data_IF_407098291746
#
_entry.id   IF_407098291746
#
_cell.length_a   1.000
_cell.length_b   1.000
_cell.length_c   1.000
_cell.angle_alpha   90.00
_cell.angle_beta   90.00
_cell.angle_gamma   90.00
#
_symmetry.space_group_name_H-M   'P 1'
#
loop_
_entity.id
_entity.type
_entity.pdbx_description
1 polymer ?
#
# COMPACT_ATOMS: atom_id res chain seq x y z
N UNK A 1 -22.70 -0.03 1.84
CA UNK A 1 -21.48 -0.03 1.15
C UNK A 1 -21.33 1.62 0.88
N UNK A 2 -19.49 1.95 1.54
CA UNK A 2 -19.04 3.45 1.58
C UNK A 2 -18.95 3.75 -0.10
N UNK A 3 -19.44 4.29 -0.48
CA UNK A 3 -19.37 5.26 -1.61
C UNK A 3 -17.91 5.49 -1.70
N UNK A 4 -17.50 5.23 -3.27
CA UNK A 4 -16.08 5.02 -3.68
C UNK A 4 -15.72 6.15 -4.70
N UNK A 5 -15.23 6.90 -4.86
CA UNK A 5 -15.46 8.04 -5.67
C UNK A 5 -14.05 7.79 -6.53
N UNK A 6 -14.00 7.21 -7.99
CA UNK A 6 -13.25 6.91 -8.68
C UNK A 6 -12.58 8.27 -9.55
N UNK A 7 -11.45 8.70 -10.10
CA UNK A 7 -10.82 9.47 -11.15
C UNK A 7 -11.29 9.08 -12.35
N UNK A 8 -11.43 10.00 -13.08
CA UNK A 8 -11.68 9.76 -14.42
C UNK A 8 -10.79 8.51 -14.77
N UNK A 9 -9.62 8.36 -14.68
CA UNK A 9 -8.58 7.70 -15.59
C UNK A 9 -8.94 5.82 -14.78
N UNK A 10 -8.69 5.70 -13.72
CA UNK A 10 -9.85 4.54 -13.20
C UNK A 10 -10.99 4.41 -13.38
N UNK A 11 -11.83 5.44 -13.59
CA UNK A 11 -13.27 4.83 -13.86
C UNK A 11 -13.18 4.42 -15.77
N UNK A 12 -12.49 4.49 -16.04
CA UNK A 12 -12.08 4.53 -17.71
C UNK A 12 -10.99 3.02 -17.60
N UNK A 13 -10.60 2.67 -17.40
CA UNK A 13 -9.39 1.65 -16.58
C UNK A 13 -10.16 0.72 -16.55
N UNK A 14 -11.58 0.54 -15.61
CA UNK A 14 -12.64 -0.21 -15.12
C UNK A 14 -13.30 -0.29 -15.79
N UNK A 15 -14.04 0.14 -17.04
CA UNK A 15 -14.95 0.19 -17.84
C UNK A 15 -14.49 -0.46 -19.15
N UNK A 16 -12.85 -0.77 -18.88
CA UNK A 16 -12.37 -1.25 -19.92
C UNK A 16 -11.61 -2.64 -19.55
N UNK A 17 -11.95 -3.07 -18.34
CA UNK A 17 -10.89 -4.02 -17.92
C UNK A 17 -9.55 -3.80 -18.07
N UNK A 18 -9.34 -2.75 -17.70
CA UNK A 18 -7.18 -2.12 -17.29
C UNK A 18 -7.05 -2.80 -16.43
N UNK A 19 -5.87 -3.40 -16.34
CA UNK A 19 -4.88 -3.39 -14.99
C UNK A 19 -4.57 -1.85 -14.44
N UNK A 20 -5.20 -2.35 -12.66
CA UNK A 20 -5.07 -0.91 -12.26
C UNK A 20 -4.25 -1.56 -10.78
N UNK A 21 -3.34 -0.65 -10.28
CA UNK A 21 -2.52 -0.86 -8.93
C UNK A 21 -2.34 0.38 -8.29
N UNK A 22 -2.90 -0.03 -6.74
CA UNK A 22 -2.92 0.91 -6.29
C UNK A 22 -1.84 1.62 -5.61
N UNK A 23 -1.75 2.73 -5.13
CA UNK A 23 -0.75 3.09 -4.38
C UNK A 23 -1.35 3.98 -3.11
N UNK A 24 -0.47 4.22 -2.33
CA UNK A 24 -0.50 4.76 -0.42
C UNK A 24 -0.87 6.60 -0.62
N UNK A 25 -1.19 7.29 0.41
CA UNK A 25 -1.10 8.27 0.18
C UNK A 25 -0.40 8.82 1.33
N UNK A 26 0.54 8.11 2.17
CA UNK A 26 1.15 8.75 3.63
C UNK A 26 2.12 9.08 3.09
N UNK A 27 2.98 8.67 2.09
CA UNK A 27 4.66 9.28 1.36
C UNK A 27 3.91 10.53 1.18
N UNK A 28 3.26 11.03 0.71
CA UNK A 28 2.77 12.37 0.26
C UNK A 28 2.11 13.72 1.22
N UNK A 29 1.88 12.83 2.16
CA UNK A 29 1.23 13.86 3.89
C UNK A 29 1.94 13.74 5.04
N UNK A 30 2.90 12.72 4.88
CA UNK A 30 4.08 12.51 6.39
C UNK A 30 5.50 11.70 5.86
N UNK A 31 5.41 12.11 4.32
CA UNK A 31 7.13 11.27 4.40
C UNK A 31 7.69 12.46 3.80
N UNK A 32 7.15 13.31 3.14
CA UNK A 32 8.16 14.60 2.35
C UNK A 32 7.38 15.63 2.43
N UNK A 33 8.30 16.90 2.44
CA UNK A 33 7.97 18.34 2.46
C UNK A 33 6.85 18.38 1.20
N UNK A 34 6.28 19.69 0.69
CA UNK A 34 6.21 20.23 -0.63
C UNK A 34 7.03 21.17 -1.06
N UNK A 35 7.58 21.18 -2.36
CA UNK A 35 6.81 20.30 -3.64
C UNK A 35 7.34 18.63 -4.15
N UNK A 36 8.24 17.93 -3.08
CA UNK A 36 8.85 16.93 -3.38
C UNK A 36 7.77 16.06 -3.43
N UNK A 37 7.08 15.81 -2.08
CA UNK A 37 6.08 14.52 -1.88
C UNK A 37 5.21 14.81 -3.47
N UNK A 38 4.29 15.54 -3.87
CA UNK A 38 3.77 15.85 -4.91
C UNK A 38 4.38 15.01 -6.23
N UNK A 39 5.74 15.65 -6.44
CA UNK A 39 6.73 15.30 -7.53
C UNK A 39 7.53 13.74 -7.07
N UNK A 40 7.24 13.35 -6.44
CA UNK A 40 7.43 11.92 -6.46
C UNK A 40 6.47 11.20 -6.53
N UNK A 41 5.05 11.65 -5.97
CA UNK A 41 3.33 10.37 -6.00
C UNK A 41 3.77 11.04 -7.45
N UNK A 42 3.60 11.77 -8.23
CA UNK A 42 3.55 11.79 -10.05
C UNK A 42 5.06 10.97 -10.96
N UNK A 43 5.68 10.62 -9.85
CA UNK A 43 6.59 9.80 -10.86
C UNK A 43 6.10 8.76 -10.47
N UNK A 44 5.92 8.08 -9.44
CA UNK A 44 5.59 7.03 -9.26
C UNK A 44 4.52 6.18 -10.04
N UNK A 45 3.38 7.42 -10.46
CA UNK A 45 2.35 7.30 -11.23
C UNK A 45 2.89 6.95 -12.20
N UNK A 46 3.64 8.08 -13.08
CA UNK A 46 4.37 7.53 -14.14
C UNK A 46 4.61 6.13 -14.41
N UNK A 47 5.49 5.69 -13.45
CA UNK A 47 6.09 4.62 -13.72
C UNK A 47 5.41 3.40 -13.73
N UNK A 48 4.02 3.65 -13.00
CA UNK A 48 3.11 3.13 -13.30
C UNK A 48 2.39 2.40 -14.51
N UNK A 49 1.98 3.58 -15.42
CA UNK A 49 1.63 4.30 -16.42
C UNK A 49 2.50 3.24 -17.66
N UNK A 50 4.04 3.49 -17.66
CA UNK A 50 4.99 2.95 -18.48
C UNK A 50 5.09 1.35 -18.10
N UNK A 51 4.30 1.01 -17.42
CA UNK A 51 4.22 -0.29 -16.85
C UNK A 51 3.03 -1.20 -17.72
N UNK A 52 1.92 -0.51 -17.86
CA UNK A 52 0.70 -0.88 -18.59
C UNK A 52 -0.22 -0.89 -18.16
N UNK A 53 0.17 -0.64 -16.37
CA UNK A 53 -1.30 -0.01 -15.68
C UNK A 53 -1.32 1.12 -15.25
N UNK A 54 -2.67 1.27 -14.79
CA UNK A 54 -3.29 2.54 -14.29
C UNK A 54 -3.30 2.47 -12.59
N UNK A 55 -2.51 3.82 -12.43
CA UNK A 55 -2.38 4.12 -11.07
C UNK A 55 -3.51 4.33 -10.49
N UNK A 56 -3.62 3.84 -9.33
CA UNK A 56 -4.92 4.82 -8.13
C UNK A 56 -4.31 5.31 -6.61
N UNK A 57 -4.15 6.21 -6.56
CA UNK A 57 -3.69 6.99 -5.48
C UNK A 57 -4.56 6.84 -4.64
N UNK A 58 -5.06 6.59 -3.61
CA UNK A 58 -6.32 6.27 -2.45
C UNK A 58 -5.95 7.13 -1.55
N UNK A 59 -7.09 8.01 -0.81
CA UNK A 59 -6.77 8.88 0.24
C UNK A 59 -8.46 9.33 0.50
N UNK A 60 -8.73 9.28 1.63
CA UNK A 60 -10.18 10.20 1.86
C UNK A 60 -10.12 11.35 1.82
N UNK A 61 -10.55 11.98 1.03
CA UNK A 61 -10.71 13.77 1.37
C UNK A 61 -12.17 13.99 1.18
N UNK A 62 -12.11 14.69 2.27
CA UNK A 62 -13.87 15.38 3.18
C UNK A 62 -15.07 13.96 3.45
N UNK A 63 -14.84 13.49 3.42
CA UNK A 63 -15.43 12.10 4.38
C UNK A 63 -15.31 11.17 3.04
N UNK A 64 -14.94 11.47 2.01
CA UNK A 64 -15.09 10.22 0.45
C UNK A 64 -14.13 9.44 0.45
N UNK A 65 -14.38 7.94 0.16
CA UNK A 65 -13.03 7.56 -0.47
C UNK A 65 -13.04 7.66 -1.91
N UNK A 66 -11.81 8.05 -2.01
CA UNK A 66 -11.71 8.09 -3.42
C UNK A 66 -9.79 7.50 -3.91
N UNK A 67 -10.34 6.97 -5.15
CA UNK A 67 -9.82 5.49 -5.67
C UNK A 67 -8.98 6.00 -7.02
N UNK A 68 -8.26 6.59 -7.20
CA UNK A 68 -7.22 7.28 -7.83
C UNK A 68 -7.96 8.88 -7.66
N UNK A 69 -6.62 9.96 -7.62
CA UNK A 69 -6.78 11.24 -7.62
C UNK A 69 -6.84 11.76 -8.93
N UNK A 70 -7.50 12.74 -9.13
CA UNK A 70 -7.51 14.09 -9.88
C UNK A 70 -5.70 14.49 -9.67
N UNK A 71 -5.13 15.27 -10.72
CA UNK A 71 -4.17 16.02 -10.37
C UNK A 71 -4.27 16.95 -9.23
N UNK A 72 -5.32 18.07 -9.81
CA UNK A 72 -5.93 19.32 -8.60
C UNK A 72 -5.86 18.30 -7.23
N UNK A 73 -6.25 17.77 -7.01
CA UNK A 73 -6.73 16.71 -5.69
C UNK A 73 -5.26 15.98 -5.19
N UNK A 74 -4.32 15.45 -5.96
CA UNK A 74 -3.39 15.35 -5.36
C UNK A 74 -2.59 16.28 -5.06
N UNK A 75 -2.56 17.79 -5.73
CA UNK A 75 -2.28 18.65 -5.38
C UNK A 75 -2.76 19.55 -4.34
N UNK A 76 -3.61 19.42 -4.16
CA UNK A 76 -4.36 20.01 -3.05
C UNK A 76 -4.18 19.30 -1.56
N UNK A 77 -3.91 17.99 -1.77
CA UNK A 77 -3.23 16.86 -0.52
C UNK A 77 -2.29 16.55 -0.22
N UNK A 78 -1.01 17.34 -1.19
CA UNK A 78 0.03 17.49 -0.83
C UNK A 78 0.50 18.95 0.21
N UNK A 79 -0.19 20.21 0.02
CA UNK A 79 -0.38 21.11 0.45
C UNK A 79 -1.32 21.33 1.93
N UNK A 80 -2.15 20.04 2.03
CA UNK A 80 -3.17 20.24 3.42
C UNK A 80 -2.27 19.77 4.58
N UNK A 81 -2.89 20.78 5.40
CA UNK A 81 -2.53 20.84 6.99
C UNK A 81 -3.56 19.56 7.52
N UNK A 82 -2.62 19.10 8.78
CA UNK A 82 -3.71 18.58 9.38
C UNK A 82 -4.79 17.21 9.20
N UNK A 83 -3.96 16.41 7.83
CA UNK A 83 -4.31 15.26 7.08
C UNK A 83 -4.18 14.24 8.13
N UNK A 84 -5.27 13.49 8.22
CA UNK A 84 -4.87 12.01 9.31
C UNK A 84 -4.35 11.16 8.58
N UNK A 85 -3.65 10.31 9.70
CA UNK A 85 -3.01 8.69 9.09
C UNK A 85 -3.76 8.13 9.40
N UNK A 86 -4.65 7.30 8.15
CA UNK A 86 -5.57 6.39 8.36
C UNK A 86 -5.09 5.30 8.28
N UNK A 87 -5.24 3.98 9.22
CA UNK A 87 -5.11 2.83 8.93
C UNK A 87 -6.67 2.37 9.42
N UNK A 88 -6.84 0.57 9.59
CA UNK A 88 -8.23 0.78 9.64
C UNK A 88 -9.21 0.38 10.65
N UNK A 89 -8.77 1.41 11.86
CA UNK A 89 -9.37 1.73 13.01
C UNK A 89 -9.95 2.94 12.62
N UNK A 90 -8.93 3.76 11.45
CA UNK A 90 -9.19 5.43 11.22
C UNK A 90 -10.23 5.95 10.48
N UNK A 91 -10.53 4.33 9.10
CA UNK A 91 -11.18 4.83 8.04
C UNK A 91 -12.85 5.15 8.24
N UNK A 92 -13.56 4.58 8.93
CA UNK A 92 -14.92 5.19 9.38
C UNK A 92 -14.97 5.95 10.25
N UNK A 93 -14.05 6.09 10.90
CA UNK A 93 -14.06 7.96 11.92
C UNK A 93 -13.91 9.28 11.09
N UNK A 94 -12.83 8.70 10.18
CA UNK A 94 -12.43 9.94 9.16
C UNK A 94 -14.09 10.06 8.46
N UNK A 95 -14.30 9.03 7.82
CA UNK A 95 -15.77 9.45 6.69
C UNK A 95 -16.66 9.86 7.61
N UNK A 96 -17.10 9.22 8.85
CA UNK A 96 -17.97 9.89 9.30
C UNK A 96 -18.07 11.51 9.96
N UNK A 97 -16.91 11.86 10.19
CA UNK A 97 -16.45 13.18 10.89
C UNK A 97 -16.22 13.95 9.37
N UNK A 98 -16.62 13.94 8.12
CA UNK A 98 -15.95 14.45 7.04
C UNK A 98 -14.66 14.80 6.81
N UNK A 99 -13.90 13.74 7.50
CA UNK A 99 -12.38 14.20 7.53
C UNK A 99 -11.56 14.02 6.33
N UNK A 100 -10.35 14.55 6.29
CA UNK A 100 -9.50 14.42 5.24
C UNK A 100 -8.50 13.49 5.95
N UNK A 101 -7.89 12.33 5.20
CA UNK A 101 -6.82 11.46 5.54
C UNK A 101 -6.01 10.88 4.03
N UNK A 102 -4.80 10.28 4.61
CA UNK A 102 -4.25 9.65 3.81
C UNK A 102 -3.90 8.13 4.61
N UNK A 103 -3.77 7.28 3.18
CA UNK A 103 -3.94 5.83 3.45
C UNK A 103 -2.57 5.32 4.07
N UNK A 104 -2.47 4.51 4.87
CA UNK A 104 -1.29 3.62 4.74
C UNK A 104 -1.26 2.76 4.32
N UNK A 105 -0.16 1.41 4.24
CA UNK A 105 -0.46 0.36 3.73
C UNK A 105 -2.08 -0.11 4.03
N UNK A 106 -2.16 -1.02 5.60
CA UNK A 106 -3.38 -1.47 5.94
C UNK A 106 -4.80 -0.53 4.76
N UNK A 107 -4.95 0.61 4.91
CA UNK A 107 -6.04 1.25 4.91
C UNK A 107 -6.00 1.43 3.51
N UNK A 108 -5.00 1.12 2.49
CA UNK A 108 -4.89 1.00 0.95
C UNK A 108 -5.33 0.21 0.21
N UNK A 109 -4.79 -1.15 1.38
CA UNK A 109 -5.13 -2.16 1.09
C UNK A 109 -7.08 -2.74 1.40
N UNK A 110 -7.49 -2.19 2.53
CA UNK A 110 -9.06 -2.48 2.35
C UNK A 110 -9.44 -1.37 1.19
N UNK A 111 -9.11 -0.69 0.71
CA UNK A 111 -9.88 0.72 -0.08
C UNK A 111 -9.92 -0.17 -1.52
N UNK A 112 -8.66 -0.78 -1.56
CA UNK A 112 -8.24 -1.39 -2.89
C UNK A 112 -9.39 -2.57 -3.37
N UNK A 113 -9.23 -3.72 -2.18
CA UNK A 113 -10.41 -4.81 -1.87
C UNK A 113 -11.91 -4.45 -2.40
N UNK A 114 -12.47 -3.19 -1.73
CA UNK A 114 -13.74 -2.56 -1.80
C UNK A 114 -13.43 -1.86 -3.08
N UNK A 115 -12.31 -1.40 -3.83
CA UNK A 115 -12.37 -0.80 -5.29
C UNK A 115 -12.16 -2.40 -6.26
N UNK A 116 -11.88 -3.47 -6.24
CA UNK A 116 -11.95 -4.80 -6.76
C UNK A 116 -10.71 -4.56 -7.26
N UNK A 117 -9.34 -4.04 -6.99
CA UNK A 117 -8.11 -3.97 -7.02
C UNK A 117 -7.30 -5.10 -6.10
N UNK A 118 -6.57 -5.61 -7.09
CA UNK A 118 -5.61 -7.07 -6.01
C UNK A 118 -4.10 -6.72 -6.85
N UNK A 119 -3.61 -5.54 -6.71
CA UNK A 119 -2.49 -5.21 -6.57
C UNK A 119 -1.98 -3.83 -5.48
N UNK A 120 -1.64 -3.71 -5.18
CA UNK A 120 -0.82 -2.56 -4.57
C UNK A 120 0.68 -2.55 -4.58
N UNK A 121 0.98 -1.76 -4.90
CA UNK A 121 2.83 -0.99 -4.82
C UNK A 121 2.69 -0.33 -3.90
N UNK A 122 4.10 -0.07 -3.08
CA UNK A 122 4.33 0.98 -2.06
C UNK A 122 6.01 0.38 -1.79
N UNK A 123 6.38 1.89 -1.30
CA UNK A 123 8.01 1.53 -0.96
C UNK A 123 8.36 0.50 0.10
N UNK A 124 7.42 0.44 1.10
CA UNK A 124 7.48 -0.61 1.60
C UNK A 124 6.49 -0.85 3.05
N UNK A 125 6.39 -1.69 3.76
CA UNK A 125 5.22 -2.26 4.83
C UNK A 125 5.86 -1.85 6.00
N UNK A 126 4.66 -1.74 6.71
CA UNK A 126 4.77 -1.54 8.21
C UNK A 126 5.28 -2.85 8.75
N UNK A 127 5.45 -2.95 10.36
CA UNK A 127 5.92 -4.41 11.04
C UNK A 127 5.98 -4.16 12.06
N UNK A 128 7.00 -5.06 12.93
CA UNK A 128 7.43 -4.96 14.32
C UNK A 128 8.32 -3.43 14.74
N UNK A 129 7.83 -3.22 15.52
CA UNK A 129 8.83 -1.99 15.79
C UNK A 129 9.81 -2.59 17.01
N UNK A 130 10.81 -1.66 16.86
CA UNK A 130 12.34 -2.22 17.64
C UNK A 130 11.24 -2.27 19.45
N UNK A 131 12.25 -3.24 20.15
CA UNK A 131 11.17 -2.79 21.34
C UNK A 131 9.62 -2.89 21.60
N UNK A 132 9.36 -3.62 20.24
CA UNK A 132 7.91 -4.18 20.37
C UNK A 132 7.62 -5.34 21.97
N UNK A 133 8.62 -5.97 22.09
CA UNK A 133 8.57 -7.08 23.51
C UNK A 133 8.05 -6.20 24.81
N UNK A 134 8.34 -4.47 24.85
CA UNK A 134 7.77 -3.98 26.09
C UNK A 134 6.42 -3.23 25.59
N UNK A 135 6.38 -2.86 24.04
CA UNK A 135 5.30 -1.58 24.11
C UNK A 135 4.65 -2.31 23.06
N UNK A 136 4.33 -3.35 22.41
CA UNK A 136 3.42 -3.87 21.53
C UNK A 136 3.40 -3.25 20.51
N UNK A 137 4.09 -2.11 20.11
CA UNK A 137 3.75 -1.39 18.70
C UNK A 137 4.16 -2.48 17.97
N UNK A 138 3.18 -2.60 17.04
CA UNK A 138 3.37 -3.66 15.50
C UNK A 138 2.29 -3.08 15.20
N UNK A 139 2.37 -2.78 13.78
CA UNK A 139 1.90 -2.09 12.62
C UNK A 139 0.51 -3.59 12.47
N UNK A 140 -1.06 -2.81 12.11
CA UNK A 140 -1.70 -2.88 11.80
C UNK A 140 -1.90 -3.86 10.14
N UNK A 141 -0.87 -2.71 9.29
CA UNK A 141 -0.24 -3.53 8.13
C UNK A 141 0.04 -5.24 8.38
N UNK A 142 0.62 -6.08 8.83
CA UNK A 142 0.76 -7.55 9.27
C UNK A 142 -0.43 -7.94 9.56
N UNK A 143 -1.24 -7.72 10.09
CA UNK A 143 -2.98 -8.22 10.17
C UNK A 143 -3.80 -8.11 8.71
N UNK A 144 -3.56 -6.88 8.39
CA UNK A 144 -4.35 -6.01 6.95
C UNK A 144 -3.16 -7.35 5.66
N UNK A 145 -2.30 -7.39 5.76
CA UNK A 145 -1.86 -8.56 5.01
C UNK A 145 -2.38 -9.77 5.16
N UNK A 146 -2.67 -10.47 6.00
CA UNK A 146 -3.14 -11.64 6.81
C UNK A 146 -4.46 -11.68 5.86
N UNK A 147 -5.39 -10.54 5.96
CA UNK A 147 -7.27 -11.09 5.97
C UNK A 147 -7.58 -9.85 4.86
N UNK A 148 -6.66 -9.37 3.93
CA UNK A 148 -7.29 -9.19 2.73
C UNK A 148 -6.50 -9.45 1.52
N UNK A 149 -7.11 -9.88 0.34
CA UNK A 149 -6.96 -10.48 -0.26
C UNK A 149 -6.09 -9.57 -1.86
N UNK A 150 -5.19 -8.73 -1.19
CA UNK A 150 -4.73 -7.80 -2.28
C UNK A 150 -3.24 -8.13 -2.34
N UNK A 151 -2.44 -8.30 -3.36
CA UNK A 151 -1.19 -8.47 -3.53
C UNK A 151 -0.16 -7.40 -3.46
N UNK A 152 0.45 -7.43 -2.14
CA UNK A 152 1.62 -6.37 -1.77
C UNK A 152 2.50 -6.07 -2.38
N UNK A 153 3.20 -5.42 -3.32
CA UNK A 153 4.88 -5.09 -3.81
C UNK A 153 5.22 -4.37 -3.01
N UNK A 154 6.51 -4.79 -2.31
CA UNK A 154 7.22 -3.78 -1.71
C UNK A 154 8.94 -3.66 -1.81
N UNK A 155 9.29 -2.56 -1.01
CA UNK A 155 11.07 -3.01 -1.17
C UNK A 155 11.45 -3.54 0.67
N UNK A 156 10.19 -4.31 0.70
CA UNK A 156 10.71 -5.08 2.31
C UNK A 156 9.50 -4.30 3.26
N UNK A 157 9.92 -4.51 4.31
CA UNK A 157 9.47 -3.98 5.64
C UNK A 157 10.54 -2.33 5.95
N UNK A 158 9.85 -1.25 6.22
CA UNK A 158 10.65 -0.17 6.83
C UNK A 158 12.18 -0.08 7.69
N UNK A 159 13.17 0.41 7.08
CA UNK A 159 14.25 0.17 7.86
C UNK A 159 14.51 0.36 9.57
N UNK A 160 13.46 1.24 9.85
CA UNK A 160 12.99 1.56 11.13
C UNK A 160 12.92 0.19 12.07
N UNK A 161 12.10 -1.06 11.32
CA UNK A 161 11.56 -1.44 11.98
C UNK A 161 12.77 -3.02 12.83
N UNK A 162 12.15 -3.62 13.48
CA UNK A 162 12.52 -5.39 13.49
C UNK A 162 12.05 -5.88 12.71
N UNK A 163 13.19 -6.46 11.55
CA UNK A 163 12.86 -7.56 10.38
C UNK A 163 12.46 -8.54 10.77
N UNK A 164 13.25 -9.05 11.43
CA UNK A 164 13.07 -10.82 11.91
C UNK A 164 11.58 -11.24 12.78
N UNK A 165 11.56 -10.31 13.39
CA UNK A 165 10.14 -10.28 14.49
C UNK A 165 9.25 -9.94 12.90
N UNK A 166 9.34 -8.62 12.66
CA UNK A 166 8.29 -8.68 11.38
C UNK A 166 7.60 -9.85 10.42
N UNK A 167 8.76 -10.42 10.08
CA UNK A 167 8.84 -12.11 9.10
C UNK A 167 7.90 -13.53 9.59
N UNK A 168 8.37 -13.00 11.31
CA UNK A 168 7.71 -14.07 12.51
C UNK A 168 6.54 -14.13 12.49
N UNK A 169 6.00 -12.81 12.70
CA UNK A 169 4.88 -12.42 12.58
C UNK A 169 4.19 -12.67 11.31
N UNK A 170 4.48 -12.29 9.80
CA UNK A 170 3.76 -12.82 9.05
C UNK A 170 3.89 -13.86 8.96
N UNK A 171 4.36 -14.98 9.04
CA UNK A 171 4.76 -16.14 9.03
C UNK A 171 3.62 -16.83 9.69
N UNK A 172 3.59 -16.38 10.88
CA UNK A 172 2.57 -16.84 12.17
C UNK A 172 1.14 -16.17 11.65
N UNK A 173 1.20 -15.47 10.84
CA UNK A 173 -0.66 -14.92 10.23
C UNK A 173 -0.68 -15.66 9.02
N UNK A 174 0.15 -16.56 8.50
CA UNK A 174 0.28 -17.01 7.43
C UNK A 174 0.37 -16.38 5.99
N UNK A 175 1.05 -15.07 5.60
CA UNK A 175 1.16 -14.36 5.19
C UNK A 175 2.10 -14.96 4.32
N UNK A 176 1.82 -15.42 2.54
CA UNK A 176 2.99 -15.42 2.00
C UNK A 176 4.32 -14.33 1.25
N UNK A 177 5.09 -14.74 2.02
CA UNK A 177 6.26 -13.23 1.64
C UNK A 177 7.43 -14.33 0.56
N UNK A 178 7.13 -13.45 -0.70
CA UNK A 178 7.90 -13.71 -1.76
C UNK A 178 8.87 -13.02 -2.11
N UNK A 179 10.17 -13.57 -2.38
CA UNK A 179 11.17 -12.45 -2.66
C UNK A 179 11.23 -12.96 -4.55
N UNK A 180 11.63 -11.61 -4.96
CA UNK A 180 11.25 -11.52 -6.98
C UNK A 180 12.56 -11.77 -6.88
N UNK A 181 12.95 -12.75 -7.74
CA UNK A 181 14.59 -13.37 -8.13
C UNK A 181 15.97 -12.98 -7.11
N UNK A 182 15.51 -13.67 -6.18
CA UNK A 182 16.58 -13.57 -4.66
C UNK A 182 16.39 -14.38 -3.93
N UNK A 183 17.55 -15.09 -3.13
CA UNK A 183 17.10 -15.73 -1.97
C UNK A 183 17.03 -15.31 -1.05
N UNK A 184 17.49 -14.02 -0.42
CA UNK A 184 17.06 -13.44 0.58
C UNK A 184 16.41 -12.06 0.58
N UNK A 185 15.57 -11.24 1.85
CA UNK A 185 14.78 -10.75 1.65
C UNK A 185 15.19 -9.13 1.71
N UNK A 186 14.87 -8.27 0.95
CA UNK A 186 15.75 -7.05 0.88
C UNK A 186 14.98 -6.20 2.19
N UNK A 187 16.08 -5.01 2.51
CA UNK A 187 15.63 -4.37 3.63
C UNK A 187 15.54 -3.12 3.60
N UNK A 188 14.57 -2.46 2.72
CA UNK A 188 14.32 -1.28 2.62
C UNK A 188 15.43 -0.44 1.58
N UNK A 189 16.09 -0.03 2.04
CA UNK A 189 16.93 0.77 1.55
C UNK A 189 18.20 -0.02 0.74
N UNK A 190 18.11 -1.54 1.30
CA UNK A 190 19.28 -2.37 0.94
C UNK A 190 18.56 -3.08 -0.06
N UNK A 191 18.63 -3.74 -0.98
CA UNK A 191 18.18 -4.95 -2.36
C UNK A 191 18.62 -6.29 -1.46
N UNK A 192 19.52 -6.25 -0.47
CA UNK A 192 19.72 -7.59 0.31
C UNK A 192 19.94 -7.40 1.72
N UNK A 193 19.56 -8.20 2.78
CA UNK A 193 19.81 -8.38 4.07
C UNK A 193 20.53 -9.74 3.89
N UNK A 194 20.55 -10.06 5.94
CA UNK A 194 21.00 -11.07 5.92
C UNK A 194 19.81 -12.24 6.24
N UNK A 195 18.30 -12.05 5.82
CA UNK A 195 17.24 -12.66 6.29
C UNK A 195 16.42 -13.78 4.95
N UNK A 196 16.60 -14.71 5.07
CA UNK A 196 16.08 -15.48 4.37
C UNK A 196 15.42 -15.54 3.31
N UNK A 197 14.79 -15.63 2.06
CA UNK A 197 13.20 -15.54 1.48
C UNK A 197 12.57 -16.89 2.04
N UNK A 198 11.55 -16.86 2.70
CA UNK A 198 10.75 -17.92 2.68
C UNK A 198 10.18 -18.61 1.55
N UNK A 199 9.97 -17.80 0.51
CA UNK A 199 9.71 -18.34 -1.00
C UNK A 199 10.60 -17.37 -1.85
N UNK A 200 10.84 -18.02 -2.95
CA UNK A 200 11.54 -16.90 -3.90
C UNK A 200 10.76 -17.63 -5.29
N UNK A 201 10.24 -16.49 -6.40
CA UNK A 201 9.71 -16.72 -6.82
C UNK A 201 10.44 -15.59 -8.48
N UNK A 202 10.80 -16.28 -9.24
CA UNK A 202 11.71 -15.59 -10.48
C UNK A 202 10.83 -14.48 -11.65
N UNK A 203 9.29 -15.31 -11.53
CA UNK A 203 8.59 -14.60 -12.67
C UNK A 203 7.74 -13.77 -12.33
N UNK A 204 7.13 -12.17 -12.91
CA UNK A 204 5.41 -11.98 -12.50
C UNK A 204 4.75 -12.95 -13.01
N UNK A 205 4.93 -14.04 -13.85
CA UNK A 205 3.28 -14.72 -14.02
C UNK A 205 2.69 -15.82 -12.77
N UNK A 206 4.69 -16.17 -11.89
CA UNK A 206 4.20 -16.98 -11.05
C UNK A 206 3.42 -16.64 -9.59
N UNK A 207 3.73 -15.42 -9.82
CA UNK A 207 3.56 -14.29 -8.41
C UNK A 207 2.13 -13.97 -8.76
N UNK A 208 1.72 -13.79 -10.30
CA UNK A 208 0.07 -13.24 -10.34
C UNK A 208 -1.17 -15.11 -10.60
N UNK A 209 -0.17 -16.42 -10.46
CA UNK A 209 -0.50 -17.44 -10.21
C UNK A 209 -0.67 -17.72 -9.07
N UNK A 210 -0.22 -17.20 -7.93
CA UNK A 210 0.17 -17.28 -6.64
C UNK A 210 -0.78 -16.90 -6.20
N UNK A 211 -1.18 -15.61 -6.67
CA UNK A 211 -2.34 -14.71 -6.01
C UNK A 211 -3.44 -15.28 -6.69
N UNK A 212 -3.75 -15.60 -7.96
CA UNK A 212 -5.36 -16.31 -8.13
C UNK A 212 -5.30 -17.33 -7.30
N UNK A 213 -4.77 -18.60 -7.14
CA UNK A 213 -4.30 -19.80 -6.05
C UNK A 213 -5.21 -19.56 -5.35
N UNK A 214 -4.93 -18.76 -4.17
CA UNK A 214 -4.98 -18.24 -2.93
C UNK A 214 -6.04 -17.33 -2.89
N UNK A 215 -6.89 -16.79 -4.07
CA UNK A 215 -7.82 -16.04 -3.64
C UNK A 215 -9.35 -16.86 -4.40
N UNK A 216 -8.80 -18.06 -4.69
CA UNK A 216 -9.85 -18.89 -5.16
C UNK A 216 -10.49 -20.02 -3.93
#
# INVERSE_FOLDING_TARGET
MIPINYSSEVAEARANGLPIVALESTIITHGMPFPQNVETARLVEADVRKSGAVPATIAVLKGQLHVGLESAQLDALGQAENVAKLSRADIAACIATVGTGATTVAATMIAAHLAGIHVFATGGIGGVHRGAETTFDISADLQELAQTPVTVVAAGAKAILDLPKTFEVLETLGVPVIAYRQDMLPAFWSAVSDIPAPLRMDSAADIANAHKTRIA
#
